data_IF_968092390554
#
_entry.id   IF_968092390554
#
_cell.length_a   1.000
_cell.length_b   1.000
_cell.length_c   1.000
_cell.angle_alpha   90.00
_cell.angle_beta   90.00
_cell.angle_gamma   90.00
#
_symmetry.space_group_name_H-M   'P 1'
#
loop_
_entity.id
_entity.type
_entity.pdbx_description
1 polymer ?
#
# COMPACT_ATOMS: atom_id res chain seq x y z
N UNK A 1 1.93 55.60 -21.38
CA UNK A 1 1.16 56.08 -20.63
C UNK A 1 1.31 54.86 -19.14
N UNK A 2 2.19 55.65 -18.38
CA UNK A 2 2.03 55.24 -16.98
C UNK A 2 1.09 54.78 -16.29
N UNK A 3 1.77 53.58 -15.26
CA UNK A 3 1.40 53.52 -14.02
C UNK A 3 0.86 52.17 -13.73
N UNK A 4 2.02 51.02 -13.39
CA UNK A 4 2.00 51.06 -11.66
C UNK A 4 1.49 51.28 -10.39
N UNK A 5 0.85 49.88 -10.37
CA UNK A 5 -0.39 49.96 -8.89
C UNK A 5 0.90 48.98 -7.58
N UNK A 6 0.76 49.57 -6.47
CA UNK A 6 1.65 49.32 -5.56
C UNK A 6 1.76 48.31 -5.05
N UNK A 7 2.87 47.66 -4.51
CA UNK A 7 3.34 46.93 -3.16
C UNK A 7 3.10 47.64 -1.48
N UNK A 8 2.50 46.97 -0.81
CA UNK A 8 2.50 47.54 0.33
C UNK A 8 3.03 46.23 1.15
N UNK A 9 4.67 46.27 1.83
CA UNK A 9 5.19 45.67 3.11
C UNK A 9 4.51 46.70 4.20
N UNK A 10 4.78 46.00 5.08
CA UNK A 10 4.59 46.34 6.61
C UNK A 10 5.02 45.17 7.34
N UNK A 11 6.46 45.69 7.24
CA UNK A 11 7.89 45.33 8.71
C UNK A 11 7.21 45.87 9.97
N UNK A 12 6.76 44.91 10.85
CA UNK A 12 6.39 45.79 12.54
C UNK A 12 7.42 44.95 13.00
N UNK A 13 8.38 45.17 13.84
CA UNK A 13 9.38 44.79 14.55
C UNK A 13 9.21 45.58 15.94
N UNK A 14 8.68 44.96 16.71
CA UNK A 14 8.67 45.46 18.32
C UNK A 14 9.59 44.69 19.09
N UNK A 15 10.28 45.45 19.72
CA UNK A 15 11.28 45.04 20.91
C UNK A 15 10.80 44.42 21.88
N UNK A 16 11.75 43.81 22.54
CA UNK A 16 12.13 43.23 24.03
C UNK A 16 11.09 43.77 24.81
N UNK A 17 10.58 43.01 26.29
CA UNK A 17 10.83 43.59 28.07
C UNK A 17 11.38 42.01 28.57
N UNK A 18 12.60 42.53 29.40
CA UNK A 18 12.98 41.68 30.28
C UNK A 18 12.18 41.65 31.73
N UNK A 19 11.74 40.42 31.88
CA UNK A 19 11.44 40.27 33.76
C UNK A 19 12.97 39.23 34.56
N UNK A 20 13.41 39.72 35.55
CA UNK A 20 14.15 39.60 36.13
C UNK A 20 13.45 40.32 37.41
N UNK A 21 13.44 39.45 38.40
CA UNK A 21 14.50 39.18 39.85
C UNK A 21 13.71 38.28 39.88
N UNK A 22 14.05 37.64 40.70
CA UNK A 22 14.89 36.63 42.02
C UNK A 22 13.39 36.27 43.41
N UNK A 23 13.73 34.99 43.75
CA UNK A 23 14.53 34.81 45.04
C UNK A 23 15.13 33.58 45.11
N UNK A 24 16.36 33.86 45.44
CA UNK A 24 17.77 32.57 45.88
C UNK A 24 17.29 31.65 47.36
N UNK A 25 17.97 30.39 47.11
CA UNK A 25 17.79 29.41 47.72
C UNK A 25 19.21 28.78 47.96
N UNK A 26 19.74 28.36 49.01
CA UNK A 26 21.54 27.94 48.99
C UNK A 26 21.62 26.56 48.86
N UNK A 27 22.86 26.06 49.22
CA UNK A 27 22.56 24.32 48.26
C UNK A 27 22.42 23.46 48.79
N UNK A 28 21.52 22.49 48.64
CA UNK A 28 21.95 21.01 49.35
C UNK A 28 22.91 20.05 47.93
N UNK A 29 24.21 20.01 48.75
CA UNK A 29 24.43 18.31 48.12
C UNK A 29 24.49 17.56 48.16
N UNK A 30 23.74 16.91 47.52
CA UNK A 30 23.50 15.02 47.87
C UNK A 30 23.35 14.43 46.72
N UNK A 31 24.08 13.36 46.13
CA UNK A 31 24.07 12.39 45.04
C UNK A 31 23.95 12.93 43.39
N UNK A 32 25.21 12.24 42.94
CA UNK A 32 25.04 11.76 41.75
C UNK A 32 24.23 10.22 41.45
N UNK A 33 23.28 10.60 41.44
CA UNK A 33 22.01 9.53 40.78
C UNK A 33 22.22 9.32 39.38
N UNK A 34 22.48 7.70 39.19
CA UNK A 34 23.36 7.21 37.91
C UNK A 34 22.17 7.62 36.34
N UNK A 35 22.72 7.46 35.36
CA UNK A 35 22.36 7.65 34.57
C UNK A 35 22.31 6.22 33.73
N UNK A 36 20.95 5.91 34.16
CA UNK A 36 20.08 4.98 33.33
C UNK A 36 20.46 5.16 31.78
N UNK A 37 20.79 4.18 31.22
CA UNK A 37 21.05 4.37 30.10
C UNK A 37 19.36 4.60 29.42
N UNK A 38 18.26 5.32 28.36
CA UNK A 38 17.53 5.80 28.10
C UNK A 38 17.59 4.49 26.74
N UNK A 39 16.96 3.18 27.70
CA UNK A 39 16.61 1.76 26.29
C UNK A 39 15.95 2.88 24.90
N UNK A 40 16.38 3.34 24.23
CA UNK A 40 15.30 3.78 22.92
C UNK A 40 14.65 2.32 22.50
N UNK A 41 14.03 1.62 22.63
CA UNK A 41 12.73 0.57 22.54
C UNK A 41 11.99 1.29 21.62
N UNK A 42 12.59 2.23 20.83
CA UNK A 42 11.27 2.35 19.59
C UNK A 42 10.95 1.03 18.74
N UNK A 43 10.41 -0.15 19.42
CA UNK A 43 9.87 -1.09 18.54
C UNK A 43 8.29 -0.44 18.74
N UNK A 44 8.52 0.17 17.26
CA UNK A 44 7.21 0.39 16.71
C UNK A 44 6.25 -1.06 16.72
N UNK A 45 5.38 -0.45 17.42
CA UNK A 45 4.54 -1.81 18.04
C UNK A 45 3.36 -2.02 16.95
N UNK A 46 4.62 -2.89 15.66
CA UNK A 46 3.84 -3.85 13.89
C UNK A 46 2.23 -4.06 14.44
N UNK A 47 1.18 -3.25 14.32
CA UNK A 47 0.10 -3.40 14.28
C UNK A 47 -0.50 -5.02 13.87
N UNK A 48 -0.46 -6.29 14.44
CA UNK A 48 -0.32 -7.41 14.17
C UNK A 48 -1.84 -7.77 14.53
N UNK A 49 -2.10 -8.21 13.65
CA UNK A 49 -3.71 -8.57 13.47
C UNK A 49 -4.13 -9.67 13.73
N UNK A 50 -5.36 -10.21 14.10
CA UNK A 50 -6.23 -11.43 14.18
C UNK A 50 -6.40 -12.14 13.04
N UNK A 51 -6.01 -13.32 12.64
CA UNK A 51 -6.39 -13.70 11.15
C UNK A 51 -7.65 -13.76 10.80
N UNK A 52 -9.30 -13.33 11.81
CA UNK A 52 -9.99 -12.71 11.23
C UNK A 52 -10.10 -11.40 10.62
N UNK A 53 -9.30 -10.73 11.20
CA UNK A 53 -9.33 -9.43 10.72
C UNK A 53 -8.50 -8.80 9.73
N UNK A 54 -7.26 -9.60 9.36
CA UNK A 54 -6.73 -9.68 8.60
C UNK A 54 -7.32 -10.47 7.12
N UNK A 55 -8.13 -11.60 7.13
CA UNK A 55 -9.24 -11.96 6.08
C UNK A 55 -10.11 -10.93 5.61
N UNK A 56 -10.70 -10.41 6.34
CA UNK A 56 -11.49 -9.21 6.30
C UNK A 56 -11.07 -7.64 5.91
N UNK A 57 -9.77 -7.58 6.17
CA UNK A 57 -9.03 -6.63 6.16
C UNK A 57 -8.34 -6.76 4.17
N UNK A 58 -7.70 -8.14 3.78
CA UNK A 58 -7.44 -8.08 2.52
C UNK A 58 -8.81 -8.28 1.78
N UNK A 59 -9.71 -8.68 2.19
CA UNK A 59 -11.22 -8.77 0.87
C UNK A 59 -11.59 -7.47 0.85
N UNK A 60 -11.44 -6.23 2.12
CA UNK A 60 -11.51 -4.97 1.72
C UNK A 60 -10.31 -4.05 0.95
N UNK A 61 -9.39 -4.88 1.17
CA UNK A 61 -8.31 -3.93 0.02
C UNK A 61 -8.48 -4.29 -1.03
N UNK A 62 -8.54 -5.54 -1.23
CA UNK A 62 -8.37 -6.36 -2.46
C UNK A 62 -10.20 -5.33 -3.55
N UNK A 63 -10.86 -5.32 -2.88
CA UNK A 63 -12.39 -5.11 -3.74
C UNK A 63 -11.63 -3.53 -3.93
N UNK A 64 -11.10 -2.92 -2.99
CA UNK A 64 -10.91 -1.18 -3.81
C UNK A 64 -10.17 -1.09 -4.29
N UNK A 65 -8.85 -1.49 -4.38
CA UNK A 65 -7.78 -1.62 -5.58
C UNK A 65 -8.58 -2.42 -7.09
N UNK A 66 -9.16 -3.48 -6.77
CA UNK A 66 -9.52 -3.78 -7.91
C UNK A 66 -10.89 -2.78 -8.67
N UNK A 67 -11.84 -1.73 -7.56
CA UNK A 67 -12.26 -1.36 -8.31
C UNK A 67 -11.37 -0.05 -8.75
N UNK A 68 -11.06 0.44 -8.06
CA UNK A 68 -10.09 1.57 -8.56
C UNK A 68 -9.37 1.10 -9.80
N UNK A 69 -8.48 0.05 -9.95
CA UNK A 69 -8.27 -0.48 -11.36
C UNK A 69 -8.88 -0.36 -12.52
N UNK A 70 -9.85 -0.98 -12.41
CA UNK A 70 -11.53 -0.60 -12.91
C UNK A 70 -11.93 0.59 -13.72
N UNK A 71 -12.06 1.28 -12.84
CA UNK A 71 -12.09 3.27 -13.10
C UNK A 71 -11.23 3.82 -13.30
N UNK A 72 -10.21 3.04 -13.02
CA UNK A 72 -9.03 4.49 -13.99
C UNK A 72 -8.68 3.22 -15.64
N UNK A 73 -8.86 1.90 -15.29
CA UNK A 73 -8.98 1.15 -17.03
C UNK A 73 -10.44 2.45 -18.31
N UNK A 74 -11.04 2.23 -17.00
CA UNK A 74 -12.39 2.62 -18.26
C UNK A 74 -12.52 4.01 -18.10
N UNK A 75 -11.85 4.75 -17.34
CA UNK A 75 -12.13 6.66 -17.61
C UNK A 75 -10.99 7.28 -17.85
N UNK A 76 -9.44 6.43 -17.68
CA UNK A 76 -8.21 7.26 -17.77
C UNK A 76 -7.14 6.29 -19.42
N UNK A 77 -7.49 5.22 -19.35
CA UNK A 77 -7.30 4.28 -20.09
C UNK A 77 -7.60 4.10 -21.77
N UNK A 78 -7.39 5.01 -22.47
CA UNK A 78 -8.51 5.61 -23.48
C UNK A 78 -7.66 4.92 -25.25
N UNK A 79 -6.45 4.59 -24.99
CA UNK A 79 -5.44 4.39 -25.89
C UNK A 79 -4.55 3.25 -25.56
N UNK A 80 -3.79 2.65 -26.29
CA UNK A 80 -2.58 2.05 -26.08
C UNK A 80 -1.46 2.23 -25.39
N UNK A 81 -0.99 3.77 -25.83
CA UNK A 81 0.04 4.56 -25.46
C UNK A 81 -0.24 5.15 -24.09
N UNK A 82 -1.41 4.90 -23.45
CA UNK A 82 -1.90 5.70 -22.22
C UNK A 82 -1.30 5.22 -20.71
N UNK A 83 -0.56 5.80 -19.76
CA UNK A 83 -0.22 4.87 -18.84
C UNK A 83 -0.91 3.89 -18.53
N UNK A 84 -0.54 2.87 -17.74
CA UNK A 84 -0.96 1.69 -17.73
C UNK A 84 -1.36 1.63 -15.95
N UNK A 85 -2.84 1.24 -15.59
CA UNK A 85 -3.50 1.69 -14.57
C UNK A 85 -2.57 0.69 -13.90
N UNK A 86 -2.53 0.16 -13.75
CA UNK A 86 -1.89 -1.19 -12.99
C UNK A 86 -0.43 -0.91 -11.93
N UNK A 87 0.73 -0.45 -13.57
CA UNK A 87 1.65 0.25 -12.99
C UNK A 87 1.84 1.54 -12.23
N UNK A 88 0.83 2.48 -12.25
CA UNK A 88 0.39 3.66 -11.74
C UNK A 88 0.00 3.06 -10.29
N UNK A 89 -0.71 2.02 -10.12
CA UNK A 89 -1.35 1.78 -8.85
C UNK A 89 -0.33 1.21 -7.66
N UNK A 90 1.11 0.98 -8.50
CA UNK A 90 1.77 -0.05 -7.78
C UNK A 90 2.76 1.39 -6.24
N UNK A 91 2.78 2.52 -6.86
CA UNK A 91 2.91 3.35 -5.79
C UNK A 91 2.21 3.83 -4.68
N UNK A 92 0.56 3.15 -4.38
CA UNK A 92 -0.58 3.30 -4.00
C UNK A 92 0.02 2.10 -3.12
N UNK A 93 0.60 0.80 -3.33
CA UNK A 93 0.58 -0.70 -2.65
C UNK A 93 1.83 0.36 -1.99
N UNK A 94 3.00 0.33 -2.11
CA UNK A 94 4.12 0.97 -0.98
C UNK A 94 3.58 1.72 -0.38
N UNK A 95 2.99 2.86 -0.39
CA UNK A 95 2.00 3.54 0.34
C UNK A 95 1.23 3.39 1.12
N UNK A 96 0.73 2.34 1.15
CA UNK A 96 -0.34 1.56 2.14
C UNK A 96 0.69 0.42 2.64
N UNK A 97 1.24 -0.38 1.95
CA UNK A 97 2.31 -1.12 3.25
C UNK A 97 3.17 0.15 3.95
N UNK A 98 3.58 1.16 3.73
CA UNK A 98 4.21 2.18 4.64
C UNK A 98 3.37 2.61 5.75
N UNK A 99 2.18 2.63 5.41
CA UNK A 99 1.50 3.05 6.47
C UNK A 99 0.49 2.07 7.11
N UNK A 100 0.13 0.99 6.72
CA UNK A 100 -0.97 -0.26 7.25
C UNK A 100 -0.33 -1.55 7.54
N UNK A 101 0.90 -1.78 7.12
CA UNK A 101 1.54 -2.62 6.84
C UNK A 101 0.99 -3.93 6.39
N UNK A 102 0.43 -3.70 4.74
CA UNK A 102 -0.28 -4.39 3.98
C UNK A 102 0.06 -4.79 2.70
N UNK A 103 0.65 -5.55 2.39
CA UNK A 103 1.26 -5.42 1.33
C UNK A 103 0.62 -5.78 -0.08
N UNK A 104 0.78 -5.31 -1.10
CA UNK A 104 0.08 -5.62 -2.08
C UNK A 104 0.77 -5.81 -3.52
N UNK A 105 0.53 -6.60 -4.20
CA UNK A 105 0.58 -7.08 -5.49
C UNK A 105 0.15 -7.73 -6.81
N UNK A 106 0.12 -7.27 -7.97
CA UNK A 106 -0.10 -8.11 -9.01
C UNK A 106 0.33 -9.07 -9.27
N UNK A 107 -0.49 -10.24 -9.46
CA UNK A 107 0.00 -11.47 -10.50
C UNK A 107 -1.03 -11.83 -11.96
N UNK A 108 -0.08 -12.32 -12.89
CA UNK A 108 -0.87 -13.07 -14.00
C UNK A 108 -1.39 -14.15 -13.54
N UNK A 109 -2.27 -14.67 -14.23
CA UNK A 109 -2.62 -16.04 -13.58
C UNK A 109 -3.05 -17.13 -15.16
N UNK A 110 -3.87 -16.46 -15.92
CA UNK A 110 -3.92 -17.10 -17.43
C UNK A 110 -4.45 -16.24 -18.45
N UNK A 111 -3.30 -14.90 -18.47
CA UNK A 111 -3.01 -13.98 -19.48
C UNK A 111 -1.66 -13.58 -18.94
N UNK A 112 -1.64 -13.16 -20.42
CA UNK A 112 0.01 -12.43 -20.53
C UNK A 112 0.35 -11.52 -19.20
N UNK A 113 1.49 -12.16 -18.71
CA UNK A 113 1.69 -10.74 -17.51
C UNK A 113 2.49 -9.73 -18.50
N UNK A 114 1.45 -8.33 -18.05
CA UNK A 114 2.77 -6.90 -18.68
C UNK A 114 3.43 -6.66 -18.09
N UNK A 115 4.31 -7.28 -16.91
CA UNK A 115 5.55 -6.67 -16.40
C UNK A 115 6.03 -8.21 -15.91
N UNK A 116 7.15 -8.16 -16.27
CA UNK A 116 7.90 -9.32 -15.63
C UNK A 116 7.63 -9.60 -14.10
N UNK A 117 7.80 -8.30 -13.49
CA UNK A 117 7.43 -8.33 -11.63
C UNK A 117 5.87 -9.04 -11.58
N UNK A 118 4.93 -9.16 -12.52
CA UNK A 118 3.64 -9.38 -12.10
C UNK A 118 3.94 -11.27 -12.43
N UNK A 119 5.07 -12.15 -12.95
CA UNK A 119 4.77 -13.19 -12.94
C UNK A 119 4.66 -13.95 -11.57
N UNK A 120 4.26 -15.45 -11.68
CA UNK A 120 4.29 -16.30 -10.20
C UNK A 120 5.49 -16.41 -10.05
N UNK A 121 6.21 -16.36 -9.01
CA UNK A 121 7.70 -16.69 -8.80
C UNK A 121 7.94 -17.47 -7.55
N UNK A 122 6.96 -17.74 -6.31
CA UNK A 122 6.62 -18.33 -5.27
C UNK A 122 6.18 -19.02 -5.25
N UNK A 123 5.83 -20.30 -4.45
CA UNK A 123 4.97 -21.47 -5.04
C UNK A 123 3.56 -21.19 -4.29
N UNK A 124 3.35 -20.04 -3.58
CA UNK A 124 2.14 -19.60 -3.17
C UNK A 124 1.83 -18.63 -4.60
N UNK A 125 2.00 -17.91 -4.81
CA UNK A 125 1.53 -17.37 -6.26
C UNK A 125 1.37 -18.32 -7.62
N UNK A 126 2.04 -19.72 -7.58
CA UNK A 126 2.12 -20.61 -8.48
C UNK A 126 0.79 -21.40 -8.18
N UNK A 127 0.50 -21.59 -7.10
CA UNK A 127 -0.87 -22.21 -6.85
C UNK A 127 -1.94 -21.15 -6.59
N UNK A 128 -1.83 -20.03 -6.59
CA UNK A 128 -2.48 -18.89 -6.45
C UNK A 128 -3.16 -18.69 -7.61
N UNK A 129 -2.59 -19.06 -8.64
CA UNK A 129 -2.30 -18.55 -10.42
C UNK A 129 -3.35 -20.27 -10.67
N UNK A 130 -2.94 -20.91 -10.45
CA UNK A 130 -3.70 -22.34 -10.90
C UNK A 130 -5.00 -22.54 -9.71
N UNK A 131 -5.19 -22.41 -9.23
CA UNK A 131 -6.61 -22.21 -8.21
C UNK A 131 -7.46 -20.66 -9.24
N UNK A 132 -6.84 -19.90 -9.07
CA UNK A 132 -7.67 -18.56 -9.91
C UNK A 132 -7.87 -19.38 -11.67
N UNK A 133 -7.24 -19.95 -11.89
CA UNK A 133 -6.59 -20.04 -13.72
C UNK A 133 -8.72 -21.38 -13.78
N UNK A 134 -8.45 -21.92 -12.64
CA UNK A 134 -9.36 -22.96 -12.15
C UNK A 134 -10.63 -22.51 -12.17
N UNK A 135 -10.84 -21.11 -12.26
CA UNK A 135 -11.94 -20.68 -11.50
C UNK A 135 -12.61 -20.07 -10.19
N UNK A 136 -11.55 -20.52 -9.20
CA UNK A 136 -11.86 -19.83 -7.93
C UNK A 136 -11.98 -18.36 -7.68
N UNK A 137 -12.19 -17.94 -7.07
CA UNK A 137 -12.45 -16.47 -6.84
C UNK A 137 -11.16 -15.56 -6.07
N UNK A 138 -10.63 -17.05 -4.76
CA UNK A 138 -9.82 -16.71 -3.92
C UNK A 138 -8.71 -17.99 -3.68
N UNK A 139 -7.52 -17.47 -3.54
CA UNK A 139 -6.55 -18.70 -2.95
C UNK A 139 -5.97 -18.15 -1.58
N UNK A 140 -6.20 -18.81 -0.64
CA UNK A 140 -5.61 -17.96 1.03
C UNK A 140 -4.74 -19.20 1.33
N UNK A 141 -3.87 -18.32 2.10
CA UNK A 141 -2.87 -19.60 2.97
C UNK A 141 -2.21 -18.33 4.51
N UNK A 142 -1.85 -19.06 5.18
CA UNK A 142 -1.12 -18.72 6.72
C UNK A 142 0.46 -19.27 6.37
N UNK A 143 1.31 -18.23 6.41
CA UNK A 143 2.64 -18.91 6.60
C UNK A 143 3.64 -18.15 6.92
N UNK A 144 4.48 -18.48 8.06
CA UNK A 144 5.60 -17.95 8.92
C UNK A 144 4.89 -16.28 9.70
N UNK A 145 3.58 -16.55 10.17
CA UNK A 145 3.52 -15.10 10.43
C UNK A 145 2.50 -13.99 9.51
N UNK A 146 2.38 -14.59 8.33
CA UNK A 146 1.82 -13.69 7.31
C UNK A 146 0.30 -14.47 6.72
N UNK A 147 -0.78 -13.73 6.92
CA UNK A 147 -1.71 -14.25 6.00
C UNK A 147 -1.72 -13.66 4.73
N UNK A 148 -1.70 -14.76 3.82
CA UNK A 148 -1.51 -13.93 2.28
C UNK A 148 -3.07 -14.62 1.60
N UNK A 149 -3.42 -13.54 0.72
CA UNK A 149 -4.49 -14.08 -0.13
C UNK A 149 -4.31 -13.37 -1.51
N UNK A 150 -4.57 -14.55 -2.61
CA UNK A 150 -4.74 -13.78 -4.22
C UNK A 150 -6.22 -13.84 -4.26
N UNK A 151 -6.11 -12.61 -4.80
CA UNK A 151 -7.79 -12.95 -5.59
C UNK A 151 -8.14 -12.61 -6.41
N UNK A 152 -9.12 -13.16 -7.47
CA UNK A 152 -8.97 -13.05 -8.99
C UNK A 152 -9.56 -11.62 -9.10
N UNK A 153 -8.99 -11.21 -10.64
CA UNK A 153 -9.51 -10.09 -11.08
C UNK A 153 -9.87 -10.43 -12.66
N UNK A 154 -11.14 -10.46 -12.75
CA UNK A 154 -11.76 -10.38 -14.32
C UNK A 154 -11.05 -9.61 -15.04
N UNK A 155 -10.24 -9.88 -16.48
CA UNK A 155 -10.20 -9.55 -17.49
C UNK A 155 -10.92 -9.10 -18.37
N UNK A 156 -12.06 -9.63 -18.46
CA UNK A 156 -13.23 -10.22 -19.46
C UNK A 156 -13.41 -8.72 -19.51
N UNK A 157 -13.98 -7.85 -18.81
CA UNK A 157 -14.46 -6.47 -18.80
C UNK A 157 -13.17 -5.02 -19.24
N UNK A 158 -13.83 -4.17 -20.04
CA UNK A 158 -13.14 -2.81 -19.84
C UNK A 158 -11.75 -2.88 -20.58
N UNK A 159 -11.73 -4.05 -22.00
CA UNK A 159 -10.73 -3.77 -22.76
C UNK A 159 -9.31 -4.31 -22.08
N UNK A 160 -8.99 -4.82 -20.82
CA UNK A 160 -8.29 -5.44 -20.23
C UNK A 160 -7.50 -6.75 -21.48
N UNK A 161 -8.05 -7.20 -22.08
CA UNK A 161 -8.18 -8.41 -23.20
C UNK A 161 -7.08 -7.82 -24.28
N UNK A 162 -7.06 -6.12 -24.65
CA UNK A 162 -6.54 -5.84 -25.68
C UNK A 162 -5.16 -5.59 -25.32
N UNK A 163 -4.64 -5.95 -24.16
CA UNK A 163 -3.10 -5.80 -23.60
C UNK A 163 -2.96 -7.28 -22.98
N UNK A 164 -4.01 -7.67 -22.52
CA UNK A 164 -3.14 -8.95 -21.91
C UNK A 164 -3.57 -10.59 -22.56
N UNK A 165 -4.23 -10.36 -24.31
CA UNK A 165 -4.46 -11.33 -24.94
C UNK A 165 -3.98 -10.64 -26.46
N UNK A 166 -3.69 -9.66 -26.74
CA UNK A 166 -3.43 -9.07 -28.43
C UNK A 166 -4.46 -8.58 -28.80
N UNK A 167 -4.67 -7.66 -29.76
CA UNK A 167 -5.82 -7.40 -30.37
C UNK A 167 -6.22 -8.15 -31.38
N UNK A 168 -7.30 -8.56 -31.47
CA UNK A 168 -8.10 -9.02 -32.75
C UNK A 168 -8.22 -10.56 -32.02
N UNK A 169 -7.61 -10.86 -31.29
CA UNK A 169 -7.61 -12.01 -30.77
C UNK A 169 -8.92 -12.60 -30.22
N UNK A 170 -9.42 -13.79 -30.44
CA UNK A 170 -10.76 -14.27 -29.80
C UNK A 170 -10.51 -15.26 -29.00
N UNK A 171 -11.39 -14.81 -28.08
CA UNK A 171 -10.91 -15.22 -26.01
C UNK A 171 -11.88 -16.44 -26.07
N UNK A 172 -11.53 -17.48 -25.77
CA UNK A 172 -12.51 -18.68 -26.13
C UNK A 172 -12.60 -19.10 -24.43
N UNK A 173 -12.18 -19.20 -23.21
CA UNK A 173 -11.93 -19.15 -21.98
C UNK A 173 -12.11 -17.86 -21.47
N UNK A 174 -12.43 -17.81 -19.78
CA UNK A 174 -12.31 -17.13 -19.48
C UNK A 174 -10.90 -16.31 -18.71
N UNK A 175 -10.45 -15.60 -18.87
CA UNK A 175 -9.30 -14.91 -18.47
C UNK A 175 -9.23 -13.56 -17.51
N UNK A 176 -8.17 -14.24 -16.18
CA UNK A 176 -8.05 -13.81 -14.87
C UNK A 176 -6.31 -13.05 -14.81
N UNK A 177 -6.47 -12.14 -14.54
CA UNK A 177 -5.37 -11.63 -13.68
C UNK A 177 -5.81 -11.65 -11.95
N UNK A 178 -4.78 -11.54 -10.87
CA UNK A 178 -4.68 -11.81 -9.32
C UNK A 178 -4.18 -10.22 -8.75
N UNK A 179 -4.33 -10.45 -7.57
CA UNK A 179 -3.94 -9.50 -6.81
C UNK A 179 -3.59 -10.02 -5.79
N UNK A 180 -2.32 -10.21 -5.07
CA UNK A 180 -2.36 -10.62 -3.51
C UNK A 180 -2.24 -9.57 -2.87
N UNK A 181 -2.78 -9.86 -1.84
CA UNK A 181 -2.53 -8.96 -0.27
C UNK A 181 -2.13 -9.58 0.85
N UNK A 182 -0.72 -9.35 1.55
CA UNK A 182 -0.38 -9.69 2.26
C UNK A 182 -0.43 -9.13 3.72
N UNK A 183 -0.90 -9.73 4.59
CA UNK A 183 -0.90 -8.50 6.01
C UNK A 183 -0.18 -9.70 7.04
N UNK A 184 0.78 -9.64 7.85
CA UNK A 184 0.89 -9.87 9.60
C UNK A 184 -0.03 -10.20 10.02
N UNK A 185 0.17 -11.70 10.84
CA UNK A 185 -1.33 -11.97 11.36
C UNK A 185 -0.53 -12.46 12.99
N UNK A 186 -0.95 -12.88 14.23
CA UNK A 186 -0.39 -12.96 15.41
C UNK A 186 -0.67 -14.79 15.07
N UNK A 187 0.69 -15.50 15.02
CA UNK A 187 0.73 -16.97 15.42
C UNK A 187 0.02 -17.09 16.31
N UNK A 188 -1.12 -18.57 16.32
CA UNK A 188 -1.52 -18.93 17.80
C UNK A 188 -0.02 -19.71 17.93
N UNK A 189 0.45 -19.46 18.92
CA UNK A 189 1.34 -20.38 19.39
C UNK A 189 0.10 -21.61 19.54
N UNK A 190 0.39 -22.65 18.52
CA UNK A 190 0.13 -24.30 19.18
C UNK A 190 0.48 -25.03 20.44
#
# INVERSE_FOLDING_TARGET
MSAMMKTNSVVSICVLSLGLVSFAGPPESGEQEGKKPATNTSEEKQLVLSLPEARERAKLAHNFYSATLDAMHRSYFTNSTAPVPARVMEKMFDEVEREENIKARWIAVNARAMSIDHEPKTDFEKQAAQQIAAGKDAYERVENGVYQRAGAISLMNHGCLTCHFGFGKRVTKDRFAGLIISIPVKEKVK
#
